data_IF_073828823727
#
_entry.id   IF_073828823727
#
_cell.length_a   1.000
_cell.length_b   1.000
_cell.length_c   1.000
_cell.angle_alpha   90.00
_cell.angle_beta   90.00
_cell.angle_gamma   90.00
#
_symmetry.space_group_name_H-M   'P 1'
#
loop_
_entity.id
_entity.type
_entity.pdbx_description
1 polymer ?
#
# COMPACT_ATOMS: atom_id res chain seq x y z
N UNK A 1 17.04 -12.62 -12.08
CA UNK A 1 16.11 -12.46 -12.64
C UNK A 1 14.77 -11.22 -11.86
N UNK A 2 14.31 -10.02 -13.23
CA UNK A 2 13.54 -9.04 -13.01
C UNK A 2 12.50 -9.62 -11.63
N UNK A 3 12.02 -8.97 -11.11
CA UNK A 3 10.48 -9.40 -10.08
C UNK A 3 9.44 -8.81 -11.14
N UNK A 4 8.84 -9.54 -11.79
CA UNK A 4 7.68 -9.97 -12.57
C UNK A 4 6.53 -9.75 -11.57
N UNK A 5 6.35 -8.76 -10.74
CA UNK A 5 5.64 -8.82 -8.91
C UNK A 5 4.09 -8.44 -9.74
N UNK A 6 3.68 -7.77 -11.13
CA UNK A 6 2.13 -7.59 -11.32
C UNK A 6 2.05 -8.39 -12.73
N UNK A 7 0.55 -8.63 -12.59
CA UNK A 7 -0.42 -9.08 -13.92
C UNK A 7 -1.26 -8.37 -13.31
N UNK A 8 -1.75 -7.33 -14.28
CA UNK A 8 -2.73 -6.12 -14.19
C UNK A 8 -4.09 -6.38 -13.88
N UNK A 9 -4.54 -7.76 -13.84
CA UNK A 9 -5.79 -8.10 -13.56
C UNK A 9 -6.51 -8.22 -12.10
N UNK A 10 -5.98 -7.70 -11.00
CA UNK A 10 -6.37 -6.68 -9.86
C UNK A 10 -6.32 -5.75 -9.58
N UNK A 11 -5.65 -4.65 -10.47
CA UNK A 11 -5.91 -3.47 -9.89
C UNK A 11 -7.43 -2.43 -10.25
N UNK A 12 -8.15 -2.19 -9.02
CA UNK A 12 -9.34 -1.13 -8.93
C UNK A 12 -8.88 -0.07 -9.03
N UNK A 13 -8.93 0.94 -10.05
CA UNK A 13 -9.02 2.30 -9.57
C UNK A 13 -10.19 3.29 -8.98
N UNK A 14 -9.63 4.18 -8.76
CA UNK A 14 -10.77 5.28 -8.38
C UNK A 14 -9.86 6.98 -8.80
N UNK A 15 -10.95 7.64 -9.26
CA UNK A 15 -10.28 8.53 -10.04
C UNK A 15 -10.60 9.89 -9.04
N UNK A 16 -10.19 9.95 -7.70
CA UNK A 16 -9.75 11.14 -6.32
C UNK A 16 -8.81 11.89 -6.26
N UNK A 17 -8.21 12.76 -5.35
CA UNK A 17 -7.04 13.46 -5.06
C UNK A 17 -6.29 12.84 -4.41
N UNK A 18 -4.78 12.43 -4.56
CA UNK A 18 -4.08 11.64 -3.88
C UNK A 18 -3.85 12.32 -2.38
N UNK A 19 -4.30 13.49 -2.09
CA UNK A 19 -4.58 14.04 -0.74
C UNK A 19 -5.54 13.50 -0.18
N UNK A 20 -5.35 13.73 1.17
CA UNK A 20 -6.76 13.65 2.33
C UNK A 20 -7.82 12.46 1.55
N UNK A 21 -6.82 11.16 1.45
CA UNK A 21 -7.59 9.89 1.48
C UNK A 21 -7.22 8.63 2.71
N UNK A 22 -7.75 7.34 2.54
CA UNK A 22 -7.51 6.25 3.27
C UNK A 22 -7.28 5.08 1.97
N UNK A 23 -7.32 4.11 1.95
CA UNK A 23 -7.22 2.78 1.14
C UNK A 23 -6.76 1.91 1.85
N UNK A 24 -8.00 0.85 1.83
CA UNK A 24 -7.97 -0.61 2.93
C UNK A 24 -8.21 -1.46 2.26
N UNK A 25 -7.45 -2.58 2.48
CA UNK A 25 -7.52 -3.60 1.74
C UNK A 25 -7.81 -5.03 3.00
N UNK A 26 -8.93 -5.99 2.62
CA UNK A 26 -8.82 -6.38 3.93
C UNK A 26 -8.30 -7.86 3.17
N UNK A 27 -7.62 -9.05 3.87
CA UNK A 27 -6.99 -10.34 3.22
C UNK A 27 -6.86 -11.39 4.12
N UNK A 28 -6.94 -12.18 3.67
CA UNK A 28 -7.08 -13.75 4.63
C UNK A 28 -5.58 -14.29 3.65
N UNK A 29 -4.98 -14.42 4.62
CA UNK A 29 -3.42 -15.34 4.40
C UNK A 29 -3.87 -16.72 5.04
N UNK A 30 -4.23 -17.69 4.07
CA UNK A 30 -4.94 -19.11 3.97
C UNK A 30 -3.77 -20.24 4.28
N UNK A 31 -2.35 -19.99 4.10
CA UNK A 31 -1.07 -21.46 3.90
C UNK A 31 -0.23 -20.27 4.21
N UNK A 32 1.51 -21.41 5.09
CA UNK A 32 2.43 -20.86 5.08
C UNK A 32 2.87 -21.03 3.57
N UNK A 33 2.42 -20.92 2.51
CA UNK A 33 3.59 -21.19 1.16
C UNK A 33 4.24 -19.72 0.89
N UNK A 34 5.40 -19.95 0.02
CA UNK A 34 6.06 -19.20 -0.33
C UNK A 34 6.18 -17.31 -0.07
N UNK A 35 6.94 -16.80 -0.34
CA UNK A 35 6.86 -15.31 0.25
C UNK A 35 6.20 -14.26 -0.63
N UNK A 36 5.08 -14.12 0.21
CA UNK A 36 4.05 -12.98 -0.18
C UNK A 36 4.25 -11.39 -0.22
N UNK A 37 4.22 -10.86 -1.05
CA UNK A 37 3.92 -9.48 -0.80
C UNK A 37 2.30 -8.58 -1.74
N UNK A 38 1.85 -8.18 -0.70
CA UNK A 38 0.86 -7.48 -0.52
C UNK A 38 1.00 -5.85 -1.08
N UNK A 39 0.60 -4.79 -1.78
CA UNK A 39 0.77 -3.42 -1.81
C UNK A 39 -0.66 -2.52 -1.95
N UNK A 40 -0.80 -1.86 -0.95
CA UNK A 40 -1.70 -0.72 -1.24
C UNK A 40 -1.42 0.71 -1.52
N UNK A 41 -1.68 0.93 -2.64
CA UNK A 41 -0.82 2.15 -3.26
C UNK A 41 -1.84 3.50 -3.08
N UNK A 42 -1.53 4.61 -3.01
CA UNK A 42 -1.91 5.86 -3.64
C UNK A 42 -1.22 6.45 -5.08
N UNK A 43 -2.13 6.29 -6.01
CA UNK A 43 -1.53 6.59 -7.43
C UNK A 43 -2.07 7.96 -8.23
N UNK A 44 -1.44 8.37 -9.01
CA UNK A 44 -1.71 9.85 -9.62
C UNK A 44 -2.49 9.23 -10.97
N UNK A 45 -3.41 9.90 -11.35
CA UNK A 45 -4.09 9.36 -12.77
C UNK A 45 -3.33 9.96 -14.04
N UNK A 46 -2.65 10.30 -13.85
CA UNK A 46 -1.63 10.92 -14.64
C UNK A 46 -0.48 10.31 -15.19
N UNK A 47 0.09 9.92 -16.20
CA UNK A 47 1.12 9.01 -16.66
C UNK A 47 2.37 9.92 -16.22
N UNK A 48 3.15 10.00 -15.13
CA UNK A 48 4.05 11.09 -14.95
C UNK A 48 5.31 11.12 -15.01
N UNK A 49 5.78 9.74 -16.28
CA UNK A 49 7.06 9.38 -16.57
C UNK A 49 7.82 8.85 -15.53
N UNK A 50 7.28 8.10 -14.18
CA UNK A 50 7.77 7.33 -12.93
C UNK A 50 8.25 6.04 -13.70
N UNK A 51 9.16 5.32 -12.65
CA UNK A 51 9.76 4.31 -13.08
C UNK A 51 9.08 3.47 -13.79
N UNK A 52 9.07 3.01 -14.90
CA UNK A 52 8.63 2.20 -15.95
C UNK A 52 8.04 0.81 -15.95
N UNK A 53 8.35 0.35 -14.67
CA UNK A 53 8.20 -0.99 -14.01
C UNK A 53 8.43 -1.09 -12.58
N UNK A 54 7.80 -2.90 -12.52
CA UNK A 54 7.79 -2.99 -11.19
C UNK A 54 6.10 -2.37 -10.36
N UNK A 55 6.04 -1.95 -9.19
CA UNK A 55 4.99 -1.52 -8.71
C UNK A 55 4.28 0.48 -9.43
N UNK A 56 5.55 0.78 -9.77
CA UNK A 56 5.27 1.93 -10.56
C UNK A 56 4.86 2.25 -11.73
N UNK A 57 4.60 1.53 -12.70
CA UNK A 57 4.15 1.17 -14.11
C UNK A 57 4.15 2.77 -15.02
N UNK A 58 5.10 3.68 -14.61
CA UNK A 58 5.15 5.16 -15.06
C UNK A 58 3.77 6.35 -14.27
N UNK A 59 3.42 5.36 -13.21
CA UNK A 59 2.52 6.23 -12.57
C UNK A 59 3.44 7.17 -11.67
N UNK A 60 3.31 7.84 -10.73
CA UNK A 60 3.49 8.59 -9.76
C UNK A 60 3.11 7.62 -8.34
N UNK A 61 3.56 7.21 -7.19
CA UNK A 61 2.74 6.36 -6.35
C UNK A 61 3.45 6.85 -4.86
N UNK A 62 2.13 6.76 -4.30
CA UNK A 62 2.92 6.13 -2.69
C UNK A 62 2.43 4.63 -2.31
N UNK A 63 3.41 3.68 -1.64
CA UNK A 63 3.04 2.25 -1.52
C UNK A 63 2.86 2.11 0.04
N UNK A 64 2.65 1.28 0.42
CA UNK A 64 2.66 0.32 1.26
C UNK A 64 2.63 -1.02 1.16
N UNK A 65 3.68 -1.84 1.53
CA UNK A 65 4.05 -3.13 1.35
C UNK A 65 4.16 -3.67 2.62
N UNK A 66 3.27 -4.99 2.56
CA UNK A 66 3.55 -5.99 3.74
C UNK A 66 3.87 -6.85 2.91
N UNK A 67 5.11 -6.55 3.19
CA UNK A 67 6.16 -8.53 3.07
C UNK A 67 6.54 -9.54 4.22
N UNK A 68 5.80 -10.27 3.61
CA UNK A 68 5.65 -11.63 4.50
C UNK A 68 7.28 -12.68 4.20
N UNK A 69 7.79 -12.48 5.60
CA UNK A 69 9.67 -12.90 5.43
C UNK A 69 9.18 -14.39 5.98
N UNK A 70 10.08 -15.34 5.72
CA UNK A 70 9.82 -16.84 6.59
C UNK A 70 8.42 -17.32 6.51
N UNK A 71 7.18 -16.71 6.01
CA UNK A 71 5.75 -17.33 5.87
C UNK A 71 5.21 -16.97 7.19
N UNK A 72 6.32 -16.58 8.53
CA UNK A 72 5.34 -16.33 9.97
C UNK A 72 5.83 -14.99 10.12
N UNK A 73 6.63 -14.04 9.59
CA UNK A 73 7.11 -12.76 9.86
C UNK A 73 6.56 -11.87 8.83
N UNK A 74 5.93 -10.95 9.54
CA UNK A 74 5.61 -9.57 8.65
C UNK A 74 6.39 -8.20 8.74
N UNK A 75 6.49 -7.27 7.55
CA UNK A 75 7.09 -6.43 7.99
C UNK A 75 6.42 -5.11 7.15
N UNK A 76 6.43 -4.02 7.26
CA UNK A 76 6.06 -3.23 6.12
C UNK A 76 6.51 -2.37 5.88
N UNK A 77 7.17 -2.16 4.32
CA UNK A 77 7.86 -1.15 3.42
C UNK A 77 7.27 -0.20 3.15
N UNK A 78 7.23 0.86 2.89
CA UNK A 78 6.94 2.01 2.38
C UNK A 78 7.71 2.61 1.02
N UNK A 79 7.40 2.56 0.48
CA UNK A 79 7.56 3.05 -1.31
C UNK A 79 7.12 4.03 -1.96
N UNK A 80 8.23 5.12 -2.59
CA UNK A 80 7.93 5.78 -3.47
C UNK A 80 8.00 5.68 -5.36
N UNK A 81 7.13 6.12 -6.07
CA UNK A 81 7.51 5.51 -7.30
C UNK A 81 7.51 7.32 -7.85
N UNK A 82 8.79 7.68 -7.89
CA UNK A 82 8.93 8.94 -8.09
C UNK A 82 9.23 9.04 -9.74
N UNK A 83 8.23 10.72 -10.37
CA UNK A 83 9.05 10.86 -11.73
C UNK A 83 10.18 11.14 -12.25
N UNK A 84 11.08 11.02 -11.61
CA UNK A 84 12.28 11.50 -11.62
C UNK A 84 12.90 9.67 -12.31
N UNK A 85 12.27 9.05 -12.15
CA UNK A 85 12.79 7.65 -12.78
C UNK A 85 12.87 6.75 -11.24
N UNK A 86 12.86 7.66 -9.98
CA UNK A 86 13.17 6.75 -8.42
C UNK A 86 12.33 5.76 -8.16
N UNK A 87 12.64 4.23 -7.90
CA UNK A 87 11.75 3.74 -7.00
C UNK A 87 12.80 3.53 -5.31
N UNK A 88 12.34 3.80 -4.49
CA UNK A 88 12.89 4.12 -3.28
C UNK A 88 12.40 3.26 -1.75
N UNK A 89 12.72 2.71 -1.02
CA UNK A 89 12.22 2.66 -0.08
C UNK A 89 12.27 3.93 1.26
N UNK A 90 11.30 4.39 1.55
CA UNK A 90 11.09 5.41 2.53
C UNK A 90 11.32 4.73 3.55
N UNK A 91 10.62 3.99 4.36
CA UNK A 91 10.71 3.20 5.47
C UNK A 91 10.58 1.89 5.57
N UNK A 92 11.37 1.23 6.12
CA UNK A 92 10.76 -0.32 6.53
C UNK A 92 11.00 -0.57 7.95
N UNK A 93 9.44 -1.18 8.36
CA UNK A 93 9.32 -1.89 9.78
C UNK A 93 10.45 -2.78 10.23
N UNK A 94 10.65 -3.07 11.38
CA UNK A 94 10.45 -4.55 12.41
C UNK A 94 10.23 -5.46 11.72
N UNK A 95 10.57 -6.74 11.69
CA UNK A 95 9.77 -7.80 11.54
C UNK A 95 8.94 -8.15 12.66
N UNK A 96 7.82 -8.45 12.34
CA UNK A 96 6.45 -8.95 13.31
C UNK A 96 6.31 -10.27 13.20
N UNK A 97 5.72 -11.42 14.23
CA UNK A 97 4.52 -12.46 14.34
C UNK A 97 3.81 -12.07 13.29
N UNK A 98 3.23 -12.90 12.46
CA UNK A 98 2.02 -13.37 11.53
C UNK A 98 1.44 -14.64 11.34
N UNK A 99 0.71 -14.74 11.30
CA UNK A 99 -0.16 -15.82 11.19
C UNK A 99 -1.16 -16.48 10.17
N UNK A 100 -1.40 -17.69 9.78
CA UNK A 100 -2.11 -18.15 8.86
C UNK A 100 -3.70 -18.02 8.98
N UNK A 101 -4.40 -18.24 8.17
CA UNK A 101 -5.94 -18.19 8.65
C UNK A 101 -6.45 -17.09 9.26
N UNK A 102 -5.43 -16.30 9.54
CA UNK A 102 -6.42 -14.95 10.26
C UNK A 102 -6.56 -13.44 8.91
N UNK A 103 -7.64 -13.01 8.82
CA UNK A 103 -7.46 -12.12 8.31
C UNK A 103 -7.24 -10.76 8.93
N UNK A 104 -6.26 -10.05 8.06
CA UNK A 104 -5.40 -8.58 8.25
C UNK A 104 -5.93 -7.70 7.42
N UNK A 105 -6.38 -6.52 8.07
CA UNK A 105 -6.59 -5.39 7.39
C UNK A 105 -5.39 -4.60 6.73
N UNK A 106 -4.69 -4.30 5.82
CA UNK A 106 -3.75 -3.40 5.50
C UNK A 106 -4.54 -1.75 4.98
N UNK A 107 -4.07 -0.90 5.99
CA UNK A 107 -4.92 0.76 5.88
C UNK A 107 -3.33 1.83 5.16
N UNK A 108 -3.31 2.41 4.13
CA UNK A 108 -2.29 3.43 3.66
C UNK A 108 -3.48 4.49 3.34
N UNK A 109 -3.04 5.37 4.31
CA UNK A 109 -3.35 7.00 4.28
C UNK A 109 -2.50 7.96 4.15
N UNK A 110 -2.94 9.06 2.99
CA UNK A 110 -2.57 10.26 2.75
C UNK A 110 -3.31 11.68 3.63
N UNK A 111 -2.63 11.51 4.89
CA UNK A 111 -3.55 13.09 5.05
C UNK A 111 -2.71 14.10 5.56
N UNK A 112 -2.99 15.38 5.08
CA UNK A 112 -2.15 16.49 5.39
C UNK A 112 -0.76 16.30 4.90
N UNK A 113 0.09 16.22 5.37
CA UNK A 113 1.52 16.30 5.20
C UNK A 113 2.30 14.90 5.59
N UNK A 114 1.53 13.78 5.54
CA UNK A 114 1.84 12.54 6.46
C UNK A 114 1.52 11.43 5.40
N UNK A 115 2.07 10.56 5.57
CA UNK A 115 1.68 9.11 4.79
C UNK A 115 1.68 7.98 5.95
N UNK A 116 0.80 7.06 6.25
CA UNK A 116 0.29 6.89 7.56
C UNK A 116 0.18 5.43 6.73
N UNK A 117 0.92 4.17 7.36
CA UNK A 117 0.29 2.72 7.13
C UNK A 117 0.59 2.24 8.59
N UNK A 118 -0.54 1.28 8.45
CA UNK A 118 -0.91 0.40 9.47
C UNK A 118 -1.73 -1.30 9.05
N UNK A 119 -1.08 -2.02 9.81
CA UNK A 119 -1.38 -3.20 9.78
C UNK A 119 -2.33 -3.67 10.69
N UNK A 120 -3.21 -4.28 10.72
CA UNK A 120 -4.29 -5.00 11.41
C UNK A 120 -4.47 -6.31 11.67
N UNK A 121 -4.27 -7.19 12.62
CA UNK A 121 -4.90 -8.22 12.80
C UNK A 121 -6.55 -8.56 12.78
N UNK A 122 -7.97 -8.47 12.00
CA UNK A 122 -8.64 -8.32 12.47
C UNK A 122 -9.41 -9.10 13.50
N UNK A 123 -8.80 -9.85 13.87
CA UNK A 123 -9.14 -10.79 15.37
C UNK A 123 -9.02 -10.27 16.35
N UNK A 124 -7.93 -9.06 16.95
CA UNK A 124 -7.36 -8.50 17.24
C UNK A 124 -7.15 -6.84 17.29
N UNK A 125 -8.27 -6.47 16.95
CA UNK A 125 -8.37 -5.01 16.52
C UNK A 125 -8.38 -4.08 17.71
N UNK A 126 -8.93 -3.96 18.91
CA UNK A 126 -8.51 -3.95 20.45
C UNK A 126 -7.58 -3.52 20.63
N UNK A 127 -6.70 -4.88 20.11
CA UNK A 127 -4.99 -4.17 20.56
C UNK A 127 -4.32 -2.90 20.17
N UNK A 128 -4.92 -2.89 19.33
CA UNK A 128 -4.47 -1.57 17.75
C UNK A 128 -3.59 -2.24 16.50
N UNK A 129 -2.79 -1.36 16.11
CA UNK A 129 -2.03 -2.21 14.64
C UNK A 129 -1.37 -3.13 15.15
N UNK A 130 -0.68 -4.22 14.64
CA UNK A 130 0.31 -5.15 14.25
C UNK A 130 1.33 -4.62 14.09
N UNK A 131 1.32 -3.68 13.30
CA UNK A 131 2.38 -2.84 12.25
C UNK A 131 1.66 -1.20 12.59
N UNK A 132 2.44 -0.31 12.90
CA UNK A 132 2.36 1.23 12.17
C UNK A 132 3.54 2.02 12.23
N UNK A 133 3.32 2.82 11.26
CA UNK A 133 4.47 3.85 11.17
C UNK A 133 4.46 4.98 10.09
N UNK A 134 4.42 5.90 10.92
CA UNK A 134 4.02 7.34 9.67
C UNK A 134 5.31 8.37 8.97
N UNK A 135 5.67 8.98 7.92
CA UNK A 135 6.49 8.87 6.96
C UNK A 135 5.92 10.59 7.12
N UNK A 136 6.43 11.62 7.26
CA UNK A 136 5.96 13.01 7.15
C UNK A 136 6.87 13.40 5.56
N UNK A 137 6.44 14.25 4.98
CA UNK A 137 6.69 15.24 3.38
C UNK A 137 7.85 15.45 3.51
N UNK A 138 8.48 16.05 4.64
CA UNK A 138 9.89 16.49 4.63
C UNK A 138 10.92 15.29 4.72
N UNK A 139 10.59 14.17 5.33
CA UNK A 139 11.15 12.70 5.36
C UNK A 139 11.10 12.30 3.71
N UNK A 140 9.69 12.60 3.12
CA UNK A 140 9.55 12.51 1.49
C UNK A 140 10.40 12.87 0.77
N UNK A 141 10.81 14.12 1.11
CA UNK A 141 11.37 15.40 0.32
C UNK A 141 12.53 14.71 0.64
N UNK A 142 13.52 14.57 1.74
CA UNK A 142 14.58 14.45 2.04
C UNK A 142 15.02 12.86 1.05
N UNK A 143 14.59 12.06 0.98
CA UNK A 143 14.84 11.01 0.30
C UNK A 143 14.58 10.61 -0.47
N UNK A 144 13.54 11.62 -1.59
CA UNK A 144 13.46 11.01 -2.85
C UNK A 144 13.31 12.61 -4.09
N UNK A 145 13.75 13.88 -3.18
CA UNK A 145 13.84 14.59 -3.61
C UNK A 145 12.35 15.70 -3.78
N UNK A 146 11.16 15.03 -3.30
CA UNK A 146 9.69 15.07 -4.22
C UNK A 146 9.25 15.12 -2.91
N UNK A 147 8.07 16.76 -3.48
CA UNK A 147 6.85 16.67 -1.98
C UNK A 147 6.21 15.49 -2.13
N UNK A 148 4.95 15.65 -1.28
CA UNK A 148 3.92 14.57 -1.41
C UNK A 148 3.08 15.55 -2.21
N UNK A 149 2.84 14.89 -3.60
CA UNK A 149 2.21 15.18 -4.74
C UNK A 149 0.63 15.39 -4.37
N UNK A 150 -0.21 16.75 -4.14
CA UNK A 150 -1.72 17.07 -4.53
C UNK A 150 -2.16 17.22 -5.83
N UNK A 151 -2.08 15.44 -7.04
CA UNK A 151 -2.36 15.59 -8.11
C UNK A 151 -3.63 14.74 -7.72
N UNK A 152 -4.57 14.59 -8.78
CA UNK A 152 -6.16 13.81 -8.99
C UNK A 152 -5.08 12.59 -9.47
N UNK A 153 -6.18 11.55 -8.75
CA UNK A 153 -5.52 10.17 -8.48
C UNK A 153 -6.21 9.28 -7.80
N UNK A 154 -5.95 8.24 -6.84
CA UNK A 154 -6.74 7.37 -6.65
C UNK A 154 -5.74 5.82 -5.92
N UNK A 155 -6.67 5.62 -4.85
CA UNK A 155 -6.68 4.11 -4.38
C UNK A 155 -6.71 2.92 -5.15
N UNK A 156 -5.43 2.30 -4.82
CA UNK A 156 -4.90 1.05 -5.78
C UNK A 156 -4.72 -0.28 -4.76
N UNK A 157 -4.42 -1.38 -5.14
CA UNK A 157 -3.87 -2.87 -4.56
C UNK A 157 -3.66 -3.90 -5.48
N UNK A 158 -2.38 -4.09 -4.94
CA UNK A 158 -1.98 -5.52 -5.70
C UNK A 158 -1.43 -6.95 -4.41
N UNK A 159 -1.31 -8.00 -5.13
CA UNK A 159 -0.23 -9.04 -4.20
C UNK A 159 0.29 -9.97 -5.60
N UNK A 160 1.34 -10.02 -5.10
CA UNK A 160 2.34 -11.39 -5.70
C UNK A 160 2.05 -12.65 -4.65
N UNK A 161 1.26 -13.44 -4.99
CA UNK A 161 0.69 -14.61 -4.04
C UNK A 161 -0.32 -15.70 -4.41
N UNK A 162 -0.12 -16.76 -4.44
CA UNK A 162 -1.09 -18.15 -5.00
C UNK A 162 -2.32 -18.43 -3.40
N UNK A 163 -1.76 -17.49 -2.65
CA UNK A 163 -2.64 -18.05 -1.17
C UNK A 163 -3.15 -16.87 -0.23
N UNK A 164 -2.92 -15.80 -0.89
CA UNK A 164 -3.82 -14.19 -0.28
C UNK A 164 -5.25 -14.62 -1.01
N UNK A 165 -6.25 -13.67 -0.30
CA UNK A 165 -7.79 -13.73 -0.56
C UNK A 165 -8.10 -12.50 -0.16
N UNK A 166 -8.28 -11.76 -0.83
CA UNK A 166 -8.92 -10.32 -0.77
C UNK A 166 -10.73 -10.49 -0.03
N UNK A 167 -10.90 -9.43 0.58
CA UNK A 167 -12.55 -10.29 0.91
C UNK A 167 -13.04 -8.39 1.13
N UNK A 168 -12.05 -7.35 1.25
CA UNK A 168 -12.98 -5.70 1.23
C UNK A 168 -11.61 -5.51 0.67
N UNK A 169 -12.07 -3.85 -0.24
CA UNK A 169 -11.41 -3.08 -0.79
C UNK A 169 -12.32 -1.42 -0.81
N UNK A 170 -11.85 -0.76 0.11
CA UNK A 170 -12.31 0.50 0.49
C UNK A 170 -11.28 1.53 0.36
N UNK A 171 -11.88 3.08 -0.67
CA UNK A 171 -11.10 3.74 -0.32
C UNK A 171 -12.25 5.24 -0.04
N UNK A 172 -11.54 5.82 1.05
CA UNK A 172 -11.94 6.67 1.84
C UNK A 172 -11.40 7.47 1.70
N UNK A 173 -12.27 9.10 0.72
CA UNK A 173 -12.36 10.20 0.57
C UNK A 173 -12.52 11.57 1.67
N UNK A 174 -11.12 11.76 2.50
CA UNK A 174 -11.86 12.92 3.60
C UNK A 174 -12.34 13.83 3.75
N UNK A 175 -11.91 14.37 1.89
CA UNK A 175 -12.19 16.26 1.75
C UNK A 175 -13.85 16.13 1.35
N UNK A 176 -14.11 14.51 0.73
CA UNK A 176 -15.73 14.87 0.48
C UNK A 176 -16.82 14.08 1.70
N UNK A 177 -16.10 12.97 2.58
CA UNK A 177 -16.67 12.45 3.03
C UNK A 177 -17.39 11.06 2.45
N UNK A 178 -16.70 10.71 1.27
CA UNK A 178 -17.20 9.88 0.51
C UNK A 178 -16.43 8.65 0.67
N UNK A 179 -17.78 7.22 0.90
CA UNK A 179 -16.79 6.75 1.17
C UNK A 179 -17.48 5.14 0.17
N UNK A 180 -16.35 4.92 -0.74
CA UNK A 180 -16.56 3.51 -2.00
C UNK A 180 -16.04 2.57 -1.49
N UNK A 181 -17.03 1.07 -1.41
CA UNK A 181 -16.84 0.21 -0.93
C UNK A 181 -16.96 -1.23 -2.44
N UNK A 182 -15.92 -1.69 -2.48
CA UNK A 182 -15.97 -2.54 -3.43
C UNK A 182 -15.56 -4.34 -2.79
N UNK A 183 -16.89 -4.65 -2.64
CA UNK A 183 -17.02 -6.26 -2.38
C UNK A 183 -16.35 -6.79 -3.75
N UNK A 184 -15.53 -7.91 -3.71
CA UNK A 184 -14.68 -9.03 -4.19
C UNK A 184 -15.75 -10.51 -4.46
#
# INVERSE_FOLDING_TARGET
>A
AKPTEYTDTNLVHSDYAMQNMTVNVTFVKDTNSKGQVMAVGIRSTQNDNAWGYGYCQGYQKYLCNVQIKNLKKAKLEFKICGTNGLYEDLYVTELVSFSTKHAYKLSFSALGDALHCQLYDTEDYAAGPLLDHTVNASEVHRIAGNEIVSLAGGGEFGSYSSTQYFTNFDVFNHDEGTYLQYAQ
#
